data_IF_675412175036
#
_entry.id   IF_675412175036
#
_cell.length_a   1.000
_cell.length_b   1.000
_cell.length_c   1.000
_cell.angle_alpha   90.00
_cell.angle_beta   90.00
_cell.angle_gamma   90.00
#
_symmetry.space_group_name_H-M   'P 1'
#
loop_
_entity.id
_entity.type
_entity.pdbx_description
1 polymer ?
#
# COMPACT_ATOMS: atom_id res chain seq x y z
N UNK A 1 -24.55 85.37 30.33
CA UNK A 1 -24.53 85.98 29.18
C UNK A 1 -26.32 85.93 28.43
N UNK A 2 -26.76 86.50 28.82
CA UNK A 2 -27.24 87.49 27.91
C UNK A 2 -28.72 86.44 26.88
N UNK A 3 -29.83 87.07 27.09
CA UNK A 3 -30.54 87.90 27.48
C UNK A 3 -31.22 88.80 26.22
N UNK A 4 -32.60 88.66 25.42
CA UNK A 4 -33.39 89.54 25.43
C UNK A 4 -33.64 88.81 24.27
N UNK A 5 -35.48 88.94 23.97
CA UNK A 5 -36.74 89.57 24.32
C UNK A 5 -36.81 91.36 23.29
N UNK A 6 -37.86 91.20 22.81
CA UNK A 6 -38.79 92.93 23.13
C UNK A 6 -39.81 91.95 22.02
N UNK A 7 -41.09 92.13 22.79
CA UNK A 7 -42.65 92.26 22.07
C UNK A 7 -42.92 93.50 21.68
N UNK A 8 -44.13 93.87 21.22
CA UNK A 8 -44.71 95.32 21.05
C UNK A 8 -45.45 94.93 19.77
N UNK A 9 -46.90 94.22 19.95
CA UNK A 9 -47.97 94.71 20.23
C UNK A 9 -49.57 95.84 19.46
N UNK A 10 -50.18 95.86 19.01
CA UNK A 10 -51.10 96.41 19.11
C UNK A 10 -52.40 95.58 18.49
N UNK A 11 -53.57 95.75 19.14
CA UNK A 11 -54.93 95.32 19.08
C UNK A 11 -55.52 96.64 19.40
N UNK A 12 -56.83 96.66 18.52
CA UNK A 12 -57.85 95.92 18.70
C UNK A 12 -58.89 96.48 17.93
N UNK A 13 -60.18 96.33 17.86
CA UNK A 13 -61.43 95.30 17.65
C UNK A 13 -62.43 95.16 16.51
N UNK A 14 -63.66 93.95 16.59
CA UNK A 14 -64.75 94.45 16.20
C UNK A 14 -65.43 94.56 15.05
N UNK A 15 -65.97 93.35 14.20
CA UNK A 15 -67.51 93.26 14.14
C UNK A 15 -67.81 91.68 13.65
N UNK A 16 -68.66 91.57 14.28
CA UNK A 16 -70.02 89.58 14.26
C UNK A 16 -71.25 90.71 13.79
N UNK A 17 -71.36 90.31 12.48
CA UNK A 17 -72.34 89.06 12.81
C UNK A 17 -72.47 88.22 11.18
N UNK A 18 -72.64 86.85 10.94
CA UNK A 18 -73.75 86.09 10.33
C UNK A 18 -73.30 85.17 9.82
N UNK A 19 -74.54 83.64 10.42
CA UNK A 19 -74.24 82.63 10.24
C UNK A 19 -74.48 82.22 8.85
N UNK A 20 -73.66 81.17 8.35
CA UNK A 20 -73.90 80.62 7.18
C UNK A 20 -73.32 79.08 7.13
N UNK A 21 -74.35 78.30 7.00
CA UNK A 21 -74.30 76.81 6.97
C UNK A 21 -72.92 75.82 6.87
N UNK A 22 -73.37 75.20 8.12
CA UNK A 22 -72.94 74.10 8.82
C UNK A 22 -72.71 73.05 6.93
N UNK A 23 -71.73 73.23 6.27
CA UNK A 23 -71.51 72.16 4.61
C UNK A 23 -70.08 71.58 5.58
N UNK A 24 -70.35 70.65 6.01
CA UNK A 24 -69.71 69.04 6.67
C UNK A 24 -68.76 68.78 5.03
N UNK A 25 -67.66 69.08 5.48
CA UNK A 25 -66.83 69.04 4.68
C UNK A 25 -65.96 67.51 4.31
N UNK A 26 -66.81 66.28 3.47
CA UNK A 26 -66.26 65.08 3.83
C UNK A 26 -65.19 64.29 3.30
N UNK A 27 -64.05 65.44 3.26
CA UNK A 27 -63.18 65.36 2.52
C UNK A 27 -61.69 65.52 3.23
N UNK A 28 -61.62 65.51 4.85
CA UNK A 28 -60.79 65.16 5.65
C UNK A 28 -60.37 63.68 5.64
N UNK A 29 -61.39 62.88 6.13
CA UNK A 29 -61.11 61.47 6.48
C UNK A 29 -60.85 60.83 5.29
N UNK A 30 -60.74 61.53 4.08
CA UNK A 30 -60.94 60.66 3.13
C UNK A 30 -59.28 60.47 2.42
N UNK A 31 -58.33 61.65 2.83
CA UNK A 31 -57.02 62.41 2.32
C UNK A 31 -56.55 61.58 3.25
N UNK A 32 -56.48 61.47 4.69
CA UNK A 32 -55.81 61.14 6.25
C UNK A 32 -55.94 59.33 5.37
N UNK A 33 -57.24 58.38 5.10
CA UNK A 33 -57.04 57.27 5.04
C UNK A 33 -56.06 56.76 3.82
N UNK A 34 -56.60 57.65 2.72
CA UNK A 34 -55.60 57.79 1.55
C UNK A 34 -53.58 57.28 1.76
N UNK A 35 -53.52 58.40 2.59
CA UNK A 35 -52.00 58.40 2.89
C UNK A 35 -51.86 57.41 4.13
N UNK A 36 -52.31 57.16 4.79
CA UNK A 36 -52.40 55.65 6.00
C UNK A 36 -52.26 54.30 5.08
N UNK A 37 -53.09 54.37 3.58
CA UNK A 37 -53.27 52.97 2.85
C UNK A 37 -52.00 52.92 1.90
N UNK A 38 -51.30 53.96 1.29
CA UNK A 38 -49.63 54.21 0.81
C UNK A 38 -49.00 54.08 1.79
N UNK A 39 -48.96 54.48 3.28
CA UNK A 39 -47.79 54.18 4.01
C UNK A 39 -47.69 53.04 4.18
N UNK A 40 -49.10 52.47 4.41
CA UNK A 40 -49.50 50.39 4.62
C UNK A 40 -48.57 49.72 3.55
N UNK A 41 -49.02 50.43 1.84
CA UNK A 41 -48.57 49.70 0.51
C UNK A 41 -47.38 49.48 0.90
N UNK A 42 -46.78 50.91 1.07
CA UNK A 42 -45.29 50.79 1.20
C UNK A 42 -44.51 50.11 2.22
N UNK A 43 -45.05 49.87 3.07
CA UNK A 43 -44.46 49.23 4.58
C UNK A 43 -44.54 47.46 3.84
N UNK A 44 -45.88 47.62 3.36
CA UNK A 44 -45.81 45.69 3.02
C UNK A 44 -44.46 45.25 1.74
N UNK A 45 -44.49 46.41 1.06
CA UNK A 45 -43.61 46.64 -0.44
C UNK A 45 -42.32 46.69 0.09
N UNK A 46 -42.24 47.24 1.02
CA UNK A 46 -40.79 47.59 1.69
C UNK A 46 -40.16 45.63 2.98
N UNK A 47 -41.37 45.28 2.98
CA UNK A 47 -40.96 44.03 3.62
C UNK A 47 -41.15 42.89 2.72
N UNK A 48 -41.59 42.91 1.71
CA UNK A 48 -41.50 41.65 0.84
C UNK A 48 -40.03 41.65 0.28
N UNK A 49 -39.47 43.03 -0.45
CA UNK A 49 -37.98 43.27 -1.10
C UNK A 49 -37.23 43.13 0.14
N UNK A 50 -37.37 43.55 1.44
CA UNK A 50 -36.00 42.38 2.64
C UNK A 50 -36.46 41.23 2.81
N UNK A 51 -37.69 40.43 2.67
CA UNK A 51 -37.75 39.32 2.77
C UNK A 51 -36.80 38.23 1.36
N UNK A 52 -37.36 38.75 0.12
CA UNK A 52 -36.83 38.30 -0.97
C UNK A 52 -34.96 38.21 -0.62
N UNK A 53 -34.65 39.96 -0.31
CA UNK A 53 -33.58 39.52 -0.42
C UNK A 53 -32.70 39.10 0.22
N UNK A 54 -33.17 39.01 1.59
CA UNK A 54 -32.53 38.01 2.93
C UNK A 54 -33.04 36.73 2.68
N UNK A 55 -33.83 36.14 2.04
CA UNK A 55 -33.93 34.26 1.41
C UNK A 55 -32.91 34.59 0.27
N UNK A 56 -32.22 35.27 -0.36
CA UNK A 56 -31.61 35.07 -1.21
C UNK A 56 -29.81 34.79 -0.74
N UNK A 57 -29.50 35.78 0.03
CA UNK A 57 -27.92 36.07 0.97
C UNK A 57 -28.56 35.03 1.59
N UNK A 58 -29.54 34.09 2.67
CA UNK A 58 -29.92 33.33 2.99
C UNK A 58 -29.12 32.09 2.56
N UNK A 59 -29.51 31.66 0.99
CA UNK A 59 -29.44 31.05 0.49
C UNK A 59 -27.79 30.76 -0.48
N UNK A 60 -27.34 31.41 -0.13
CA UNK A 60 -25.68 32.02 0.15
C UNK A 60 -24.83 31.19 0.87
N UNK A 61 -25.36 31.76 2.17
CA UNK A 61 -24.61 31.28 3.19
C UNK A 61 -24.80 29.95 3.12
N UNK A 62 -25.67 29.38 3.48
CA UNK A 62 -26.12 27.96 3.23
C UNK A 62 -25.43 27.12 2.04
N UNK A 63 -25.02 27.84 0.75
CA UNK A 63 -24.33 26.99 0.20
C UNK A 63 -22.93 27.27 0.53
N UNK A 64 -22.75 28.53 1.13
CA UNK A 64 -21.15 28.42 1.35
C UNK A 64 -20.61 28.03 2.47
N UNK A 65 -21.63 27.28 3.35
CA UNK A 65 -21.65 26.50 4.51
C UNK A 65 -20.96 25.26 4.21
N UNK A 66 -22.21 24.55 3.21
CA UNK A 66 -21.82 23.47 3.12
C UNK A 66 -20.86 23.00 2.34
N UNK A 67 -20.58 23.80 1.14
CA UNK A 67 -19.43 24.17 0.70
C UNK A 67 -17.87 23.62 1.74
N UNK A 68 -18.12 24.63 2.68
CA UNK A 68 -17.31 24.84 4.07
C UNK A 68 -16.85 23.21 4.69
N UNK A 69 -18.30 22.46 4.75
CA UNK A 69 -18.17 21.35 5.76
C UNK A 69 -17.88 20.40 4.46
N UNK A 70 -18.24 20.26 3.76
CA UNK A 70 -17.68 19.19 2.95
C UNK A 70 -16.06 19.40 2.51
N UNK A 71 -15.55 20.62 2.70
CA UNK A 71 -14.44 21.40 2.16
C UNK A 71 -13.40 20.52 3.62
N UNK A 72 -14.03 20.94 4.84
CA UNK A 72 -13.19 20.20 5.95
C UNK A 72 -13.04 18.83 5.82
N UNK A 73 -14.73 18.21 6.09
CA UNK A 73 -14.83 16.88 5.78
C UNK A 73 -13.33 15.90 4.60
N UNK A 74 -13.54 16.27 3.50
CA UNK A 74 -12.49 16.15 2.85
C UNK A 74 -10.89 16.51 3.53
N UNK A 75 -10.83 17.55 4.01
CA UNK A 75 -9.40 17.47 4.66
C UNK A 75 -9.26 16.66 5.53
N UNK A 76 -10.16 16.32 6.36
CA UNK A 76 -9.96 15.38 7.60
C UNK A 76 -9.83 14.11 7.28
N UNK A 77 -10.42 13.48 6.20
CA UNK A 77 -9.83 12.10 5.28
C UNK A 77 -8.95 12.04 4.81
N UNK A 78 -8.35 13.20 4.15
CA UNK A 78 -6.89 13.72 4.02
C UNK A 78 -6.06 13.06 5.17
N UNK A 79 -5.89 14.25 6.17
CA UNK A 79 -5.59 13.62 7.59
C UNK A 79 -5.23 11.95 7.89
N UNK A 80 -6.52 11.70 8.16
CA UNK A 80 -6.40 10.29 8.47
C UNK A 80 -5.69 9.02 7.70
N UNK A 81 -5.47 9.46 6.44
CA UNK A 81 -4.83 8.90 5.55
C UNK A 81 -3.89 9.15 5.59
N UNK A 82 -3.04 10.17 6.13
CA UNK A 82 -1.69 10.79 6.19
C UNK A 82 -0.97 10.03 6.84
N UNK A 83 -1.51 10.00 8.12
CA UNK A 83 -1.45 9.41 9.46
C UNK A 83 -0.94 8.45 8.96
N UNK A 84 -1.83 7.43 8.32
CA UNK A 84 -1.49 6.00 8.40
C UNK A 84 -0.02 5.71 7.28
N UNK A 85 -0.29 6.80 6.40
CA UNK A 85 0.76 6.84 5.79
C UNK A 85 2.28 7.24 6.91
N UNK A 86 2.50 8.25 7.66
CA UNK A 86 3.28 8.75 8.71
C UNK A 86 3.87 7.36 9.49
N UNK A 87 3.17 7.31 10.44
CA UNK A 87 3.53 5.50 11.19
C UNK A 87 4.08 4.37 10.55
N UNK A 88 3.50 4.16 9.40
CA UNK A 88 4.10 3.40 8.32
C UNK A 88 5.95 3.38 7.90
N UNK A 89 6.06 4.91 7.37
CA UNK A 89 7.40 4.94 7.18
C UNK A 89 7.78 5.23 8.39
N UNK A 90 7.43 5.81 9.69
CA UNK A 90 8.25 5.41 10.46
C UNK A 90 8.57 4.66 11.18
N UNK A 91 7.84 3.05 11.31
CA UNK A 91 7.94 2.29 11.14
C UNK A 91 9.08 1.36 10.79
N UNK A 92 8.95 2.12 9.63
CA UNK A 92 9.68 1.16 8.36
C UNK A 92 11.20 1.97 8.64
N UNK A 93 11.14 3.09 9.25
CA UNK A 93 12.98 3.84 9.38
C UNK A 93 13.57 3.06 10.49
N UNK A 94 12.80 2.13 11.33
CA UNK A 94 13.53 1.30 12.31
C UNK A 94 14.17 0.11 12.21
N UNK A 95 13.74 -0.43 10.72
CA UNK A 95 14.09 -1.66 10.25
C UNK A 95 15.17 -1.57 9.37
N UNK A 96 14.62 -0.42 8.58
CA UNK A 96 15.31 0.36 7.46
C UNK A 96 16.75 0.59 7.27
N UNK A 97 18.04 -0.31 6.97
CA UNK A 97 19.11 0.40 6.84
C UNK A 97 19.49 -1.02 7.13
N UNK A 98 21.08 -0.98 7.43
CA UNK A 98 22.25 -2.44 7.14
C UNK A 98 22.78 -1.89 5.64
N UNK A 99 22.82 -3.47 5.73
CA UNK A 99 23.56 -3.29 3.71
C UNK A 99 22.63 -3.44 2.75
N UNK A 100 21.03 -3.58 3.35
CA UNK A 100 20.20 -3.56 1.91
C UNK A 100 19.71 -1.83 1.72
N UNK A 101 20.03 -0.68 2.86
CA UNK A 101 19.38 0.06 2.66
C UNK A 101 21.05 1.18 2.82
N UNK A 102 20.97 2.04 1.69
CA UNK A 102 22.24 3.27 2.48
C UNK A 102 21.89 4.29 3.40
N UNK A 103 22.22 4.41 4.42
CA UNK A 103 21.85 5.14 5.14
C UNK A 103 21.30 6.72 5.02
N UNK A 104 21.78 7.39 3.55
CA UNK A 104 21.28 8.29 3.22
C UNK A 104 19.63 8.59 2.49
N UNK A 105 19.46 7.54 2.46
CA UNK A 105 17.87 6.77 1.80
C UNK A 105 17.19 7.09 2.98
N UNK A 106 17.65 6.36 4.30
CA UNK A 106 16.65 5.94 5.54
C UNK A 106 16.71 7.62 5.74
N UNK A 107 17.84 8.46 5.72
CA UNK A 107 17.83 9.57 6.45
C UNK A 107 16.86 10.97 5.41
N UNK A 108 16.92 10.28 4.02
CA UNK A 108 15.57 11.25 2.87
C UNK A 108 14.55 10.41 3.34
N UNK A 109 13.77 9.49 3.75
CA UNK A 109 12.61 8.94 4.81
C UNK A 109 12.19 9.46 5.23
N UNK A 110 13.34 9.63 6.72
CA UNK A 110 12.89 10.22 7.46
C UNK A 110 12.44 11.88 7.60
N UNK A 111 13.37 12.36 6.83
CA UNK A 111 12.77 13.95 6.57
C UNK A 111 11.82 14.10 5.87
N UNK A 112 11.41 13.46 4.89
CA UNK A 112 9.86 13.33 4.10
C UNK A 112 9.18 13.56 5.18
N UNK A 113 9.18 12.34 6.03
CA UNK A 113 7.88 11.92 7.14
C UNK A 113 7.98 12.97 8.08
N UNK A 114 8.87 14.30 8.73
CA UNK A 114 9.23 15.14 9.42
C UNK A 114 8.08 16.08 8.56
N UNK A 115 8.52 16.67 7.38
CA UNK A 115 7.77 17.28 6.96
C UNK A 115 6.20 16.93 6.57
N UNK A 116 5.80 15.48 6.48
CA UNK A 116 4.67 15.07 6.41
C UNK A 116 3.98 15.75 8.15
N UNK A 117 4.87 15.52 8.71
CA UNK A 117 4.42 15.67 10.18
C UNK A 117 3.91 16.77 10.49
N UNK A 118 4.63 17.71 10.47
CA UNK A 118 4.56 19.31 10.18
C UNK A 118 3.45 19.95 9.48
N UNK A 119 3.11 19.19 8.35
CA UNK A 119 2.64 19.60 7.93
C UNK A 119 0.82 19.15 8.79
N UNK A 120 0.72 17.93 9.01
CA UNK A 120 -0.42 16.91 10.06
C UNK A 120 -0.63 17.97 10.55
N UNK A 121 0.47 18.67 11.75
CA UNK A 121 0.43 19.05 12.69
C UNK A 121 -0.38 20.83 12.51
N UNK A 122 0.13 21.36 11.12
CA UNK A 122 -0.43 22.41 11.00
C UNK A 122 -1.73 22.98 10.59
N UNK A 123 -2.82 22.32 11.30
CA UNK A 123 -4.31 22.33 11.12
C UNK A 123 -4.89 23.66 11.08
N UNK A 124 -5.60 23.86 9.88
CA UNK A 124 -5.96 24.88 10.23
C UNK A 124 -7.47 24.78 11.15
N UNK A 125 -7.28 26.43 12.20
CA UNK A 125 -8.15 26.43 13.08
C UNK A 125 -9.48 25.49 12.63
N UNK A 126 -10.52 24.92 13.61
CA UNK A 126 -12.33 24.66 13.51
C UNK A 126 -12.99 25.96 12.85
N UNK A 127 -13.87 25.59 11.78
CA UNK A 127 -14.92 26.55 11.40
C UNK A 127 -15.88 26.03 12.06
N UNK A 128 -17.24 26.10 12.63
CA UNK A 128 -18.16 25.55 13.10
C UNK A 128 -19.42 26.76 12.37
N UNK A 129 -20.31 25.83 12.44
CA UNK A 129 -21.20 26.60 11.34
C UNK A 129 -22.13 28.36 12.17
N UNK A 130 -22.20 29.05 11.02
CA UNK A 130 -22.79 30.65 11.27
C UNK A 130 -24.39 30.89 11.06
N UNK A 131 -24.89 29.93 10.92
CA UNK A 131 -26.42 29.93 10.19
C UNK A 131 -27.19 29.87 11.40
N UNK A 132 -26.69 29.38 12.29
CA UNK A 132 -27.92 29.81 13.84
C UNK A 132 -27.39 30.79 14.39
N UNK A 133 -26.20 32.00 14.05
CA UNK A 133 -26.51 33.20 14.24
C UNK A 133 -27.10 33.98 13.54
N UNK A 134 -28.54 34.26 12.59
CA UNK A 134 -28.82 34.80 11.69
C UNK A 134 -30.50 33.60 11.86
N UNK A 135 -31.90 34.36 12.18
CA UNK A 135 -33.12 33.69 12.00
C UNK A 135 -33.59 33.14 10.46
N UNK A 136 -34.01 31.73 10.84
CA UNK A 136 -34.49 31.10 9.59
C UNK A 136 -35.11 32.37 8.38
N UNK A 137 -35.35 32.32 7.23
CA UNK A 137 -36.26 32.76 6.11
C UNK A 137 -37.68 33.00 6.42
N UNK A 138 -38.01 31.15 6.78
CA UNK A 138 -39.34 31.09 7.87
C UNK A 138 -40.02 31.91 8.89
N UNK A 139 -39.29 32.43 9.21
CA UNK A 139 -39.17 32.90 10.68
C UNK A 139 -40.00 34.63 10.58
N UNK A 140 -40.78 35.35 10.65
CA UNK A 140 -41.13 36.69 10.78
C UNK A 140 -40.26 37.52 11.87
N UNK A 141 -39.59 38.68 10.63
CA UNK A 141 -38.65 39.47 11.68
C UNK A 141 -39.11 40.67 10.14
N UNK A 142 -38.81 42.20 11.09
CA UNK A 142 -39.26 43.23 10.61
C UNK A 142 -38.44 43.70 9.51
N UNK A 143 -38.41 44.51 8.62
CA UNK A 143 -37.40 44.97 7.64
C UNK A 143 -36.40 45.40 7.73
N UNK A 144 -35.99 45.96 8.79
CA UNK A 144 -35.10 46.65 9.28
C UNK A 144 -33.98 45.52 9.99
N UNK A 145 -34.47 44.54 11.02
CA UNK A 145 -33.42 43.42 11.23
C UNK A 145 -33.43 42.50 9.93
N UNK A 146 -34.27 42.44 8.87
CA UNK A 146 -33.43 41.74 7.56
C UNK A 146 -32.42 42.72 7.14
N UNK A 147 -32.09 43.80 7.16
CA UNK A 147 -31.31 44.41 6.65
C UNK A 147 -30.06 43.95 7.34
N UNK A 148 -30.77 44.21 8.49
CA UNK A 148 -29.20 44.16 9.84
C UNK A 148 -28.52 42.71 9.42
N UNK A 149 -29.60 41.88 9.16
CA UNK A 149 -28.79 40.49 8.80
C UNK A 149 -28.35 40.44 7.36
N UNK A 150 -29.27 41.05 6.25
CA UNK A 150 -28.28 40.97 5.35
C UNK A 150 -26.79 41.52 5.41
N UNK A 151 -26.49 42.62 5.98
CA UNK A 151 -25.01 43.15 6.42
C UNK A 151 -24.49 42.25 7.37
N UNK A 152 -24.66 41.34 7.61
CA UNK A 152 -23.79 40.89 8.99
C UNK A 152 -23.74 39.21 8.07
N UNK A 153 -24.59 38.53 7.16
CA UNK A 153 -24.26 37.57 6.43
C UNK A 153 -23.10 38.26 5.12
N UNK A 154 -23.45 39.75 4.26
CA UNK A 154 -22.35 40.07 4.06
C UNK A 154 -20.96 40.16 4.14
N UNK A 155 -20.86 40.57 5.64
CA UNK A 155 -19.81 40.35 5.88
C UNK A 155 -19.05 39.48 6.72
N UNK A 156 -20.06 38.08 6.59
CA UNK A 156 -18.94 36.69 6.84
C UNK A 156 -18.67 36.25 5.54
N UNK A 157 -19.87 36.25 4.73
CA UNK A 157 -19.12 35.36 3.38
C UNK A 157 -17.63 35.67 3.17
N UNK A 158 -16.76 36.72 2.66
CA UNK A 158 -15.71 36.50 2.86
C UNK A 158 -14.61 36.11 3.48
N UNK A 159 -14.93 35.59 5.22
CA UNK A 159 -14.25 35.40 6.32
C UNK A 159 -14.59 33.48 5.50
N UNK A 160 -15.53 32.95 5.46
CA UNK A 160 -16.22 31.74 4.65
C UNK A 160 -15.02 31.47 3.70
N UNK A 161 -15.34 32.15 2.32
CA UNK A 161 -14.09 31.99 1.28
C UNK A 161 -13.16 31.90 1.76
N UNK A 162 -12.42 32.71 2.66
CA UNK A 162 -11.26 32.24 2.80
C UNK A 162 -10.82 31.05 4.07
N UNK A 163 -11.66 31.00 4.81
CA UNK A 163 -11.93 29.15 5.55
C UNK A 163 -12.07 28.54 4.20
N UNK A 164 -12.35 28.15 3.14
CA UNK A 164 -12.46 27.51 2.22
C UNK A 164 -10.95 27.25 1.22
N UNK A 165 -10.40 28.33 1.32
CA UNK A 165 -9.61 28.57 0.42
C UNK A 165 -8.09 27.81 1.40
N UNK A 166 -8.50 28.15 2.32
CA UNK A 166 -7.75 27.84 3.66
C UNK A 166 -7.72 25.77 3.53
N UNK A 167 -8.51 25.70 3.61
CA UNK A 167 -8.69 23.78 4.32
C UNK A 167 -8.01 23.36 2.76
N UNK A 168 -8.63 24.14 2.07
CA UNK A 168 -7.95 23.58 0.62
C UNK A 168 -6.66 22.92 0.32
N UNK A 169 -5.89 24.62 0.93
CA UNK A 169 -4.53 24.87 0.63
C UNK A 169 -3.99 23.64 1.69
N UNK A 170 -4.21 23.69 2.68
CA UNK A 170 -3.75 22.49 3.67
C UNK A 170 -3.90 21.30 3.53
N UNK A 171 -5.17 21.30 2.60
CA UNK A 171 -5.45 19.40 2.26
C UNK A 171 -4.63 18.97 0.71
N UNK A 172 -3.95 20.34 -0.24
CA UNK A 172 -3.00 20.25 -1.11
C UNK A 172 -1.45 19.57 -0.35
N UNK A 173 -0.92 20.81 1.18
CA UNK A 173 0.14 20.42 0.91
C UNK A 173 0.44 19.48 1.88
N UNK A 174 -0.81 18.58 2.83
CA UNK A 174 -0.67 17.49 3.32
C UNK A 174 -0.85 16.44 2.52
N UNK A 175 -1.24 16.76 1.28
CA UNK A 175 -1.49 15.24 -0.06
C UNK A 175 0.03 15.35 -0.77
N UNK A 176 0.56 16.73 -0.99
CA UNK A 176 2.36 16.43 -1.64
C UNK A 176 3.04 15.75 -0.62
N UNK A 177 2.96 16.10 0.96
CA UNK A 177 3.94 16.11 1.52
C UNK A 177 3.55 14.16 1.79
N UNK A 178 2.74 13.75 1.79
CA UNK A 178 2.38 12.30 1.60
C UNK A 178 3.01 11.63 0.45
N UNK A 179 2.33 12.18 -0.88
CA UNK A 179 3.19 11.84 -1.69
C UNK A 179 4.58 11.47 -1.66
N UNK A 180 5.23 12.66 -1.37
CA UNK A 180 7.12 12.45 -1.06
C UNK A 180 6.86 11.54 -0.20
N UNK A 181 6.49 11.02 0.77
CA UNK A 181 7.00 9.94 1.90
C UNK A 181 6.47 8.64 1.21
N UNK A 182 5.33 8.67 0.32
CA UNK A 182 4.81 7.44 -0.65
C UNK A 182 6.21 7.22 -1.45
N UNK A 183 6.94 8.13 -2.60
CA UNK A 183 7.72 8.13 -3.21
C UNK A 183 9.03 7.78 -3.01
N UNK A 184 8.82 8.47 -1.34
CA UNK A 184 10.49 7.51 -1.02
C UNK A 184 10.54 6.10 -0.56
N UNK A 185 9.06 5.48 0.14
CA UNK A 185 9.14 4.30 0.47
C UNK A 185 9.40 3.47 -0.11
N UNK A 186 8.87 3.74 -1.91
CA UNK A 186 9.11 2.88 -3.00
C UNK A 186 10.24 3.05 -3.55
N UNK A 187 11.33 4.24 -3.33
CA UNK A 187 12.63 3.96 -3.19
C UNK A 187 13.76 3.26 -2.58
N UNK A 188 13.28 3.22 -1.01
CA UNK A 188 14.02 2.12 -0.28
C UNK A 188 13.36 0.85 -0.46
N UNK A 189 12.22 0.69 -1.06
CA UNK A 189 12.41 -0.84 -1.32
C UNK A 189 13.20 -1.20 -2.96
N UNK A 190 12.68 -0.48 -3.36
CA UNK A 190 13.44 -1.02 -4.94
C UNK A 190 14.90 -0.60 -4.29
N UNK A 191 15.56 0.79 -4.01
CA UNK A 191 17.22 -0.10 -3.65
C UNK A 191 16.95 -1.31 -3.32
N UNK A 192 16.66 -1.84 -1.72
CA UNK A 192 16.41 -3.09 -0.87
C UNK A 192 16.72 -4.56 -1.85
N UNK A 193 15.80 -4.41 -3.06
CA UNK A 193 15.37 -5.57 -3.79
C UNK A 193 16.11 -5.57 -4.98
N UNK A 194 17.03 -4.67 -5.40
CA UNK A 194 18.13 -4.41 -6.14
C UNK A 194 19.32 -5.08 -5.49
N UNK A 195 19.82 -4.49 -4.31
CA UNK A 195 20.67 -5.32 -3.25
C UNK A 195 20.21 -6.63 -2.45
N UNK A 196 19.57 -6.94 -2.68
CA UNK A 196 19.16 -8.47 -2.25
C UNK A 196 19.32 -9.49 -3.15
N UNK A 197 18.85 -9.09 -4.87
CA UNK A 197 18.98 -9.68 -6.14
C UNK A 197 20.88 -9.68 -6.14
N UNK A 198 21.67 -8.54 -6.01
CA UNK A 198 23.06 -8.66 -6.00
C UNK A 198 23.55 -9.99 -4.94
N UNK A 199 22.51 -10.05 -3.61
CA UNK A 199 23.69 -11.10 -2.65
C UNK A 199 23.17 -12.46 -3.43
N UNK A 200 21.94 -12.52 -3.63
CA UNK A 200 21.60 -13.87 -5.14
C UNK A 200 23.31 -14.31 -5.42
N UNK A 201 23.67 -13.63 -6.53
CA UNK A 201 24.43 -13.68 -7.25
C UNK A 201 25.87 -13.22 -6.41
N UNK A 202 26.01 -13.19 -5.63
CA UNK A 202 27.23 -12.59 -5.09
C UNK A 202 27.48 -14.03 -3.70
N UNK A 203 26.13 -14.61 -3.47
CA UNK A 203 26.28 -16.05 -2.17
C UNK A 203 26.03 -17.74 -3.56
N UNK A 204 26.66 -17.53 -4.84
CA UNK A 204 26.53 -19.12 -5.75
C UNK A 204 26.28 -20.07 -5.13
N UNK A 205 27.06 -20.42 -3.89
CA UNK A 205 27.01 -21.58 -2.66
C UNK A 205 25.99 -21.73 -2.04
N UNK A 206 24.79 -20.70 -1.43
CA UNK A 206 24.15 -21.14 -0.81
C UNK A 206 22.71 -21.92 -1.52
N UNK A 207 22.36 -22.94 -0.62
CA UNK A 207 21.08 -23.60 -0.43
C UNK A 207 20.26 -23.19 -1.83
N UNK A 208 19.70 -23.73 -2.46
CA UNK A 208 18.12 -22.76 -3.68
C UNK A 208 17.10 -22.52 -3.00
N UNK A 209 16.86 -23.47 -1.55
CA UNK A 209 15.85 -23.32 -0.80
C UNK A 209 16.17 -21.94 -0.04
N UNK A 210 16.88 -21.10 0.34
CA UNK A 210 17.78 -19.48 1.03
C UNK A 210 17.33 -19.14 -0.40
N UNK A 211 17.90 -19.28 -1.61
CA UNK A 211 17.52 -18.37 -2.85
C UNK A 211 16.41 -17.79 -3.20
N UNK A 212 14.83 -18.98 -3.09
CA UNK A 212 13.67 -19.16 -3.24
C UNK A 212 13.33 -18.13 -2.39
N UNK A 213 13.44 -17.99 -0.93
CA UNK A 213 13.05 -17.28 0.04
C UNK A 213 13.26 -16.00 0.21
N UNK A 214 15.16 -15.54 -0.75
CA UNK A 214 14.70 -13.94 -1.31
C UNK A 214 13.98 -13.66 -2.14
N UNK A 215 14.36 -14.38 -3.53
CA UNK A 215 12.96 -14.30 -4.50
C UNK A 215 11.87 -14.14 -4.60
N UNK A 216 11.16 -15.07 -3.62
CA UNK A 216 9.49 -14.92 -3.23
C UNK A 216 8.99 -13.92 -2.19
N UNK A 217 10.05 -13.36 -2.08
CA UNK A 217 9.87 -11.55 -1.02
C UNK A 217 10.58 -10.43 -2.00
N UNK A 218 11.13 -10.73 -2.87
CA UNK A 218 11.30 -9.72 -3.92
C UNK A 218 9.84 -9.63 -5.11
N UNK A 219 9.81 -10.60 -5.33
CA UNK A 219 8.75 -11.09 -6.16
C UNK A 219 7.08 -10.73 -5.29
N UNK A 220 7.12 -11.02 -4.01
CA UNK A 220 5.84 -10.58 -3.70
C UNK A 220 5.89 -8.73 -3.46
N UNK A 221 7.22 -7.75 -3.16
CA UNK A 221 7.30 -6.96 -3.50
C UNK A 221 6.12 -5.78 -4.28
N UNK A 222 5.75 -6.41 -5.57
CA UNK A 222 4.82 -6.37 -6.92
C UNK A 222 3.36 -6.48 -6.20
N UNK A 223 3.32 -7.35 -5.27
CA UNK A 223 1.60 -7.69 -5.25
C UNK A 223 1.10 -7.08 -3.63
N UNK A 224 -0.06 -6.89 -3.92
CA UNK A 224 -0.77 -6.06 -2.63
C UNK A 224 -0.28 -5.29 -1.27
N UNK A 225 0.94 -4.64 -1.69
CA UNK A 225 1.25 -3.59 -0.98
C UNK A 225 1.76 -3.94 1.08
N UNK A 226 1.54 -5.81 1.40
CA UNK A 226 2.32 -5.77 2.35
C UNK A 226 3.40 -5.96 2.47
N UNK A 227 3.96 -6.20 1.12
CA UNK A 227 5.60 -6.22 1.14
C UNK A 227 6.84 -5.02 1.53
N UNK A 228 5.56 -4.03 1.03
CA UNK A 228 6.12 -2.55 1.56
C UNK A 228 6.02 -2.36 2.85
N UNK A 229 6.01 -3.10 3.64
CA UNK A 229 6.26 -2.74 5.22
C UNK A 229 7.33 -3.24 6.08
N UNK A 230 7.45 -2.49 7.05
CA UNK A 230 8.59 -2.34 7.84
C UNK A 230 8.38 -4.15 8.20
N UNK A 231 7.27 -4.94 8.27
CA UNK A 231 7.58 -6.84 8.19
C UNK A 231 8.03 -7.44 7.28
N UNK A 232 7.70 -6.68 5.93
CA UNK A 232 8.59 -7.23 5.04
C UNK A 232 9.77 -6.77 4.79
N UNK A 233 10.07 -5.82 5.17
CA UNK A 233 11.68 -5.48 5.04
C UNK A 233 12.45 -6.27 5.73
N UNK A 234 11.91 -5.99 7.20
CA UNK A 234 12.11 -7.43 8.24
C UNK A 234 12.69 -8.48 7.42
N UNK A 235 11.72 -9.67 6.72
CA UNK A 235 11.77 -10.52 6.43
C UNK A 235 12.62 -10.66 5.23
N UNK A 236 13.22 -9.60 4.41
CA UNK A 236 13.68 -9.69 3.39
C UNK A 236 15.21 -9.52 3.94
N UNK A 237 15.46 -9.34 5.23
CA UNK A 237 16.97 -8.50 5.65
C UNK A 237 17.24 -10.10 6.51
N UNK A 238 16.15 -10.54 6.73
CA UNK A 238 16.44 -12.27 7.82
C UNK A 238 16.85 -13.24 6.61
N UNK A 239 15.90 -13.47 5.31
CA UNK A 239 15.88 -14.09 4.33
C UNK A 239 18.08 -13.75 3.35
N UNK A 240 18.04 -12.48 3.21
CA UNK A 240 19.30 -12.38 2.87
C UNK A 240 20.54 -12.79 4.00
N UNK A 241 20.46 -12.58 5.18
CA UNK A 241 20.92 -13.63 6.32
C UNK A 241 21.28 -14.61 6.08
N UNK A 242 20.51 -15.57 5.85
CA UNK A 242 19.92 -16.72 5.79
C UNK A 242 20.42 -17.66 4.98
N UNK A 243 20.70 -16.45 3.42
CA UNK A 243 21.29 -17.12 2.50
C UNK A 243 22.90 -17.05 2.53
N UNK A 244 23.80 -15.70 3.31
CA UNK A 244 24.91 -15.38 3.19
C UNK A 244 24.98 -16.84 4.92
N UNK A 245 24.49 -16.81 5.59
CA UNK A 245 24.96 -18.02 6.05
C UNK A 245 25.19 -19.72 5.60
N UNK A 246 23.90 -19.54 4.77
CA UNK A 246 23.80 -20.82 3.61
C UNK A 246 25.17 -20.78 2.51
N UNK A 247 25.47 -19.98 2.37
CA UNK A 247 27.02 -20.09 1.58
C UNK A 247 28.18 -20.34 2.34
N UNK A 248 27.91 -19.45 3.44
CA UNK A 248 29.36 -19.95 4.14
C UNK A 248 29.35 -21.15 4.74
N UNK A 249 28.31 -21.93 5.34
CA UNK A 249 28.10 -23.42 5.67
C UNK A 249 28.90 -24.55 3.84
N UNK A 250 27.95 -23.95 3.23
CA UNK A 250 28.63 -24.32 2.26
C UNK A 250 29.87 -24.31 1.79
N UNK A 251 30.77 -23.29 2.29
CA UNK A 251 32.13 -22.76 1.55
C UNK A 251 32.71 -23.81 3.15
N UNK A 252 32.34 -23.80 4.19
CA UNK A 252 33.41 -24.66 5.49
C UNK A 252 33.14 -25.97 4.73
N UNK A 253 31.79 -26.53 4.79
CA UNK A 253 31.39 -27.91 4.41
C UNK A 253 32.41 -28.87 3.08
N UNK A 254 32.53 -28.12 1.87
CA UNK A 254 33.35 -28.02 1.09
C UNK A 254 35.00 -27.99 1.59
N UNK A 255 35.75 -27.37 2.20
CA UNK A 255 36.93 -27.08 3.07
C UNK A 255 36.49 -28.77 3.70
N UNK A 256 36.27 -28.83 4.45
CA UNK A 256 35.97 -30.23 5.79
C UNK A 256 35.66 -31.75 5.15
N UNK A 257 35.36 -31.52 3.54
CA UNK A 257 34.81 -32.86 3.19
C UNK A 257 34.59 -32.58 1.64
N UNK A 258 36.26 -32.16 1.21
CA UNK A 258 36.53 -31.93 0.05
C UNK A 258 36.13 -33.37 -1.19
N UNK A 259 35.90 -34.48 -1.30
CA UNK A 259 35.47 -35.80 -1.45
C UNK A 259 33.49 -35.82 -2.00
N UNK A 260 33.00 -35.02 -0.91
CA UNK A 260 31.30 -34.56 -0.91
C UNK A 260 31.38 -33.60 -2.19
N UNK A 261 32.15 -32.65 -2.12
CA UNK A 261 32.09 -31.50 -3.05
C UNK A 261 32.49 -32.13 -4.22
N UNK A 262 32.94 -32.89 -4.55
CA UNK A 262 33.28 -33.61 -5.73
C UNK A 262 32.18 -34.24 -6.42
N UNK A 263 31.35 -34.89 -5.61
CA UNK A 263 30.21 -35.89 -5.63
C UNK A 263 29.41 -34.88 -5.91
N UNK A 264 28.97 -34.29 -5.37
CA UNK A 264 28.17 -32.71 -5.18
C UNK A 264 28.28 -32.33 -6.66
N UNK A 265 29.39 -31.63 -6.94
CA UNK A 265 30.10 -31.16 -8.37
C UNK A 265 29.73 -32.07 -9.61
N UNK A 266 29.66 -33.75 -9.49
CA UNK A 266 29.60 -34.16 -10.31
C UNK A 266 28.03 -34.21 -10.81
N UNK A 267 26.91 -34.42 -9.73
CA UNK A 267 25.69 -34.49 -9.60
C UNK A 267 25.35 -32.86 -10.27
N UNK A 268 25.55 -32.02 -10.32
CA UNK A 268 25.17 -30.88 -10.77
C UNK A 268 25.66 -30.73 -12.32
N UNK A 269 26.63 -31.52 -12.52
CA UNK A 269 27.10 -31.81 -14.04
C UNK A 269 26.53 -32.32 -14.95
N UNK A 270 25.73 -33.32 -14.12
CA UNK A 270 24.67 -34.16 -15.07
C UNK A 270 22.93 -33.77 -14.78
N UNK A 271 22.73 -32.44 -13.85
CA UNK A 271 20.95 -32.48 -13.75
C UNK A 271 20.64 -32.00 -14.49
N UNK A 272 21.03 -31.44 -15.64
CA UNK A 272 20.89 -30.92 -17.19
C UNK A 272 20.21 -29.35 -16.15
N UNK A 273 20.68 -28.46 -16.36
CA UNK A 273 20.28 -27.08 -15.06
C UNK A 273 19.18 -26.90 -14.39
N UNK A 274 18.85 -28.09 -13.46
CA UNK A 274 17.97 -28.33 -12.53
C UNK A 274 18.54 -28.12 -11.10
N UNK A 275 18.17 -27.26 -10.50
CA UNK A 275 18.95 -26.52 -9.18
C UNK A 275 19.03 -27.94 -8.03
N UNK A 276 20.09 -28.18 -7.03
CA UNK A 276 20.22 -29.53 -6.72
C UNK A 276 20.79 -28.81 -5.34
N UNK A 277 20.27 -28.99 -4.16
CA UNK A 277 20.88 -29.04 -2.68
C UNK A 277 20.93 -30.70 -2.25
N UNK A 278 21.60 -30.35 -1.31
CA UNK A 278 22.19 -31.59 -0.96
C UNK A 278 22.44 -32.44 0.54
N UNK A 279 22.13 -33.19 1.08
CA UNK A 279 21.91 -33.50 2.46
C UNK A 279 23.13 -34.74 2.11
N UNK A 280 23.83 -34.61 3.68
CA UNK A 280 24.76 -35.69 3.77
C UNK A 280 24.18 -36.99 5.49
N UNK A 281 23.71 -37.98 5.88
CA UNK A 281 23.53 -38.46 7.05
C UNK A 281 23.96 -40.16 6.60
N UNK A 282 23.79 -40.42 8.02
CA UNK A 282 24.75 -41.78 8.46
C UNK A 282 23.92 -43.09 7.73
N UNK A 283 22.13 -42.69 7.92
CA UNK A 283 21.44 -43.19 7.52
C UNK A 283 20.61 -42.91 6.74
N UNK A 284 20.20 -43.38 5.44
CA UNK A 284 19.28 -42.55 4.40
C UNK A 284 18.57 -43.97 3.50
N UNK A 285 17.40 -43.76 4.02
CA UNK A 285 16.24 -44.72 3.13
C UNK A 285 16.06 -45.70 4.23
N UNK A 286 16.55 -45.92 5.05
CA UNK A 286 16.27 -47.06 6.37
C UNK A 286 17.76 -47.97 6.31
N UNK A 287 18.72 -47.16 5.49
CA UNK A 287 20.12 -48.66 5.47
C UNK A 287 21.12 -47.31 5.72
N UNK A 288 21.99 -48.13 6.90
CA UNK A 288 23.65 -47.24 7.32
C UNK A 288 24.20 -47.60 6.39
N UNK A 289 24.96 -46.32 6.50
CA UNK A 289 26.47 -46.36 5.86
C UNK A 289 27.71 -47.39 5.97
N UNK A 290 27.07 -48.40 6.95
CA UNK A 290 27.88 -49.65 7.31
C UNK A 290 27.55 -50.61 5.97
N UNK A 291 28.68 -50.68 4.37
CA UNK A 291 28.39 -51.50 3.79
C UNK A 291 27.15 -51.39 2.57
N UNK A 292 26.33 -50.10 2.51
CA UNK A 292 25.65 -49.89 1.71
C UNK A 292 25.76 -48.67 1.37
N UNK A 293 25.39 -48.51 -0.25
CA UNK A 293 25.36 -47.01 -0.39
C UNK A 293 24.00 -46.54 -0.83
N UNK A 294 23.66 -45.65 -0.37
CA UNK A 294 22.33 -45.40 -0.45
C UNK A 294 22.02 -43.87 -0.37
N UNK A 295 20.71 -43.15 -1.06
CA UNK A 295 20.32 -42.49 -1.59
C UNK A 295 18.58 -41.79 -1.59
N UNK A 296 18.24 -40.43 -1.09
CA UNK A 296 17.16 -39.81 -1.50
C UNK A 296 17.03 -38.90 -2.37
N UNK A 297 16.40 -38.25 -3.62
CA UNK A 297 15.66 -37.51 -3.79
C UNK A 297 14.18 -36.95 -3.63
N UNK A 298 14.57 -35.33 -2.95
CA UNK A 298 12.78 -34.94 -3.11
C UNK A 298 13.31 -33.72 -4.26
N UNK A 299 12.04 -33.88 -5.08
CA UNK A 299 11.76 -32.15 -6.02
C UNK A 299 10.86 -31.76 -6.23
N UNK A 300 10.65 -30.78 -6.32
CA UNK A 300 9.60 -29.80 -6.57
C UNK A 300 9.22 -28.92 -7.81
N UNK A 301 8.52 -29.58 -8.67
CA UNK A 301 8.36 -28.78 -10.64
C UNK A 301 7.89 -26.90 -10.25
N UNK A 302 7.73 -26.46 -9.38
CA UNK A 302 7.77 -25.20 -8.67
C UNK A 302 9.05 -24.61 -8.70
N UNK A 303 8.62 -23.03 -9.25
CA UNK A 303 9.78 -22.38 -8.85
C UNK A 303 11.19 -22.34 -10.20
N UNK A 304 10.59 -22.75 -11.11
CA UNK A 304 11.91 -23.25 -11.93
C UNK A 304 12.40 -24.93 -11.83
N UNK A 305 11.73 -25.36 -10.89
CA UNK A 305 11.96 -26.86 -10.49
C UNK A 305 13.39 -26.82 -9.91
N UNK A 306 13.29 -28.11 -8.99
CA UNK A 306 14.58 -28.12 -8.07
C UNK A 306 14.18 -28.95 -7.21
N UNK A 307 15.51 -29.56 -6.55
CA UNK A 307 15.63 -30.91 -5.69
C UNK A 307 16.46 -31.29 -4.22
N UNK A 308 16.47 -31.72 -3.73
CA UNK A 308 17.37 -32.39 -2.75
C UNK A 308 17.59 -33.65 -2.39
N UNK A 309 18.99 -33.64 -2.51
CA UNK A 309 19.21 -34.65 -3.08
C UNK A 309 20.04 -35.38 -1.28
N UNK A 310 19.54 -36.21 -0.51
CA UNK A 310 20.61 -36.94 0.32
C UNK A 310 21.02 -37.80 0.48
N UNK A 311 22.33 -38.21 0.65
CA UNK A 311 23.63 -38.98 0.30
C UNK A 311 24.11 -40.13 1.65
N UNK A 312 24.56 -41.21 2.21
CA UNK A 312 24.82 -41.91 2.84
C UNK A 312 26.50 -41.44 3.40
N UNK A 313 26.74 -41.62 3.80
CA UNK A 313 28.12 -41.26 4.40
C UNK A 313 29.97 -42.11 3.29
N UNK A 314 29.14 -43.66 3.46
CA UNK A 314 29.57 -44.49 2.54
C UNK A 314 29.66 -43.76 1.25
N UNK A 315 28.90 -43.23 0.15
CA UNK A 315 29.06 -42.72 -0.70
C UNK A 315 30.45 -41.92 -0.61
N UNK A 316 30.74 -41.00 0.15
CA UNK A 316 32.13 -40.23 0.07
C UNK A 316 33.53 -41.22 0.86
N UNK A 317 32.77 -42.12 1.49
CA UNK A 317 34.46 -43.39 1.85
C UNK A 317 34.58 -43.90 0.56
N UNK A 318 33.45 -44.17 -0.27
CA UNK A 318 33.75 -44.79 -1.70
C UNK A 318 33.50 -44.47 -3.18
N UNK A 319 34.02 -43.29 -2.76
CA UNK A 319 33.86 -42.31 -4.24
C UNK A 319 34.42 -43.11 -5.14
N UNK A 320 35.49 -43.56 -5.49
CA UNK A 320 36.41 -44.51 -6.38
C UNK A 320 35.31 -45.59 -6.79
N UNK A 321 34.25 -46.03 -6.35
CA UNK A 321 33.79 -47.41 -6.91
C UNK A 321 32.63 -46.87 -7.76
N UNK A 322 32.31 -47.63 -8.85
CA UNK A 322 31.47 -47.03 -9.89
C UNK A 322 29.62 -47.54 -9.09
N UNK A 323 29.05 -47.89 -8.18
CA UNK A 323 27.94 -48.42 -7.97
C UNK A 323 27.95 -47.23 -7.11
N UNK A 324 29.05 -46.65 -6.25
CA UNK A 324 28.98 -45.49 -5.28
C UNK A 324 28.39 -43.84 -6.53
N UNK A 325 28.78 -44.47 -7.53
CA UNK A 325 28.46 -43.05 -8.56
C UNK A 325 27.47 -43.28 -9.19
N UNK A 326 26.63 -44.88 -9.25
CA UNK A 326 25.67 -44.99 -9.67
C UNK A 326 24.72 -44.57 -9.15
N UNK A 327 24.55 -44.85 -7.65
CA UNK A 327 23.41 -44.49 -7.02
C UNK A 327 23.66 -42.45 -7.01
N UNK A 328 24.71 -42.14 -7.28
CA UNK A 328 24.54 -40.66 -6.94
C UNK A 328 23.84 -40.34 -8.44
N UNK A 329 23.92 -40.93 -9.76
CA UNK A 329 22.82 -40.64 -11.34
C UNK A 329 22.28 -41.27 -10.58
N UNK A 330 21.21 -42.26 -10.26
CA UNK A 330 20.12 -42.54 -9.76
C UNK A 330 19.17 -41.10 -9.03
N UNK A 331 19.97 -40.84 -8.37
CA UNK A 331 19.31 -39.79 -7.58
C UNK A 331 18.76 -38.28 -8.54
N UNK A 332 20.07 -37.71 -8.60
CA UNK A 332 19.97 -37.13 -10.08
C UNK A 332 18.35 -37.53 -11.02
N UNK A 333 18.85 -38.51 -11.29
CA UNK A 333 17.82 -39.15 -12.43
C UNK A 333 16.34 -38.97 -11.70
N UNK A 334 15.88 -39.12 -10.61
CA UNK A 334 14.61 -38.55 -10.03
C UNK A 334 14.36 -36.98 -10.30
N UNK A 335 15.22 -36.16 -10.02
CA UNK A 335 15.58 -34.55 -10.43
C UNK A 335 15.39 -34.81 -12.16
N UNK A 336 15.44 -35.65 -12.75
CA UNK A 336 14.70 -35.29 -14.52
C UNK A 336 13.80 -35.14 -14.77
N UNK A 337 12.83 -35.89 -13.91
CA UNK A 337 11.04 -35.84 -14.03
C UNK A 337 10.19 -34.92 -14.11
N UNK A 338 10.81 -33.69 -13.63
CA UNK A 338 10.26 -32.48 -13.77
C UNK A 338 11.05 -31.35 -14.73
N UNK A 339 11.69 -32.26 -15.29
CA UNK A 339 12.12 -30.87 -16.61
C UNK A 339 11.40 -30.95 -17.79
N UNK A 340 10.85 -29.96 -18.69
CA UNK A 340 9.39 -30.01 -19.22
C UNK A 340 9.43 -31.11 -20.42
N UNK A 341 10.72 -31.39 -20.86
CA UNK A 341 11.12 -32.06 -22.01
C UNK A 341 10.94 -33.57 -21.70
N UNK A 342 11.25 -33.85 -20.41
CA UNK A 342 10.96 -35.03 -20.05
C UNK A 342 9.92 -35.68 -19.25
N UNK A 343 9.02 -34.50 -18.42
CA UNK A 343 7.98 -35.04 -17.80
C UNK A 343 6.82 -35.91 -18.82
N UNK A 344 6.85 -35.28 -19.99
CA UNK A 344 5.48 -35.89 -20.95
C UNK A 344 6.06 -37.33 -20.81
N UNK A 345 7.44 -38.06 -20.58
CA UNK A 345 8.05 -39.22 -20.76
C UNK A 345 8.00 -39.84 -19.75
N UNK A 346 8.09 -39.23 -18.37
CA UNK A 346 7.64 -40.13 -17.00
C UNK A 346 6.06 -39.87 -16.79
N UNK A 347 5.43 -39.23 -17.52
CA UNK A 347 3.93 -39.82 -17.23
C UNK A 347 3.49 -40.38 -18.43
N UNK A 348 3.75 -40.60 -19.08
CA UNK A 348 3.74 -41.38 -19.96
C UNK A 348 3.55 -43.22 -19.93
N UNK A 349 2.95 -43.78 -21.00
CA UNK A 349 3.01 -44.90 -20.58
C UNK A 349 4.19 -46.15 -20.55
N UNK A 350 5.15 -45.79 -20.69
CA UNK A 350 6.47 -46.25 -20.38
C UNK A 350 6.65 -46.29 -18.98
N UNK A 351 6.10 -45.14 -17.94
CA UNK A 351 6.68 -45.06 -16.80
C UNK A 351 5.57 -45.22 -15.88
N UNK A 352 4.22 -44.49 -15.89
CA UNK A 352 3.48 -44.44 -15.57
C UNK A 352 3.56 -43.63 -13.77
N UNK A 353 4.48 -42.30 -13.85
CA UNK A 353 4.93 -41.82 -12.64
C UNK A 353 5.77 -42.60 -11.55
N UNK A 354 6.57 -44.12 -12.48
CA UNK A 354 7.03 -44.67 -10.97
C UNK A 354 8.43 -44.05 -11.34
N UNK A 355 8.59 -43.37 -9.96
CA UNK A 355 9.98 -42.50 -10.08
C UNK A 355 11.38 -43.14 -9.85
N UNK A 356 10.89 -44.87 -9.16
CA UNK A 356 11.93 -45.51 -9.25
C UNK A 356 12.87 -46.24 -10.15
N UNK A 357 11.56 -46.64 -10.97
CA UNK A 357 11.87 -47.07 -13.03
C UNK A 357 12.21 -46.25 -13.36
N UNK A 358 11.96 -45.12 -13.73
CA UNK A 358 12.48 -43.80 -14.00
C UNK A 358 13.87 -43.40 -13.57
N UNK A 359 13.97 -43.31 -12.30
CA UNK A 359 15.36 -43.27 -12.36
C UNK A 359 16.54 -44.06 -12.55
N UNK A 360 15.94 -45.20 -12.35
CA UNK A 360 16.84 -46.68 -12.37
C UNK A 360 17.46 -46.36 -14.14
N UNK A 361 16.17 -46.42 -14.90
CA UNK A 361 16.20 -46.31 -16.11
C UNK A 361 17.25 -45.28 -17.14
N UNK A 362 16.81 -43.93 -16.37
CA UNK A 362 17.76 -42.87 -16.73
C UNK A 362 19.40 -42.97 -16.85
N UNK A 363 19.68 -43.84 -15.51
CA UNK A 363 20.92 -43.93 -14.81
C UNK A 363 21.74 -44.98 -15.93
N UNK A 364 21.09 -46.09 -16.26
CA UNK A 364 21.36 -46.78 -17.11
C UNK A 364 21.58 -46.24 -18.47
N UNK A 365 20.66 -45.49 -18.69
CA UNK A 365 20.62 -44.60 -20.27
C UNK A 365 21.62 -43.84 -20.08
N UNK A 366 22.20 -43.30 -19.09
CA UNK A 366 23.19 -42.35 -18.73
C UNK A 366 24.84 -43.26 -18.93
N UNK A 367 24.58 -45.14 -18.83
CA UNK A 367 26.01 -45.47 -18.89
C UNK A 367 25.84 -46.50 -17.94
N UNK A 368 25.55 -46.32 -16.75
CA UNK A 368 25.59 -46.87 -15.46
C UNK A 368 24.78 -48.23 -15.47
N UNK A 369 24.87 -49.32 -16.24
CA UNK A 369 24.38 -50.59 -16.03
C UNK A 369 24.67 -51.62 -14.82
N UNK A 370 24.23 -51.01 -13.59
CA UNK A 370 25.57 -51.65 -12.08
C UNK A 370 24.35 -51.74 -11.42
N UNK A 371 24.61 -52.53 -10.36
CA UNK A 371 23.65 -52.43 -9.23
C UNK A 371 23.30 -51.67 -8.44
N UNK A 372 23.94 -50.49 -8.55
CA UNK A 372 23.77 -49.27 -7.80
C UNK A 372 23.46 -48.22 -8.78
N UNK A 373 22.68 -48.35 -9.90
CA UNK A 373 21.87 -47.50 -10.54
C UNK A 373 20.62 -47.52 -9.97
N UNK A 374 19.75 -48.83 -8.71
CA UNK A 374 18.66 -48.76 -8.57
C UNK A 374 18.73 -49.95 -9.06
N UNK A 375 19.04 -51.14 -9.46
CA UNK A 375 19.15 -52.56 -10.21
C UNK A 375 18.94 -53.13 -8.86
N UNK A 376 19.57 -53.24 -7.70
CA UNK A 376 19.82 -53.94 -6.75
C UNK A 376 18.56 -53.88 -5.62
N UNK A 377 17.92 -52.81 -5.51
CA UNK A 377 16.94 -52.38 -5.05
C UNK A 377 15.12 -52.50 -5.52
N UNK A 378 15.08 -52.23 -6.78
CA UNK A 378 13.85 -51.86 -7.60
C UNK A 378 13.72 -53.05 -8.76
N UNK A 379 15.05 -53.75 -9.11
CA UNK A 379 15.30 -54.25 -10.61
C UNK A 379 15.65 -53.47 -11.82
N UNK A 380 16.00 -54.13 -12.37
CA UNK A 380 16.29 -53.97 -13.84
C UNK A 380 14.97 -53.55 -14.73
N UNK A 381 14.75 -52.10 -15.35
CA UNK A 381 14.11 -51.62 -16.10
C UNK A 381 13.76 -52.56 -17.37
N UNK A 382 13.06 -52.52 -18.49
CA UNK A 382 13.04 -52.86 -19.70
C UNK A 382 13.87 -51.91 -20.62
N UNK A 383 14.67 -52.58 -21.79
CA UNK A 383 15.64 -51.66 -22.97
C UNK A 383 14.31 -50.75 -23.17
N UNK A 384 13.08 -50.97 -23.79
CA UNK A 384 12.41 -49.78 -24.03
C UNK A 384 12.31 -48.51 -23.24
N UNK A 385 12.12 -48.95 -21.93
CA UNK A 385 11.93 -47.72 -20.94
C UNK A 385 13.32 -46.85 -20.70
N UNK A 386 14.52 -48.00 -20.71
CA UNK A 386 15.73 -47.58 -20.73
C UNK A 386 16.25 -46.49 -22.16
N UNK A 387 15.97 -47.08 -23.10
CA UNK A 387 16.10 -46.15 -24.58
C UNK A 387 15.16 -44.88 -24.47
N UNK A 388 13.76 -44.94 -23.43
CA UNK A 388 12.86 -43.79 -23.73
C UNK A 388 13.37 -42.74 -22.81
N UNK A 389 14.02 -43.47 -21.51
CA UNK A 389 14.67 -42.36 -20.09
C UNK A 389 16.28 -41.50 -21.39
N UNK A 390 16.36 -42.34 -21.55
CA UNK A 390 17.77 -41.75 -22.49
C UNK A 390 17.74 -40.48 -23.61
N UNK A 391 16.29 -40.28 -23.32
CA UNK A 391 16.17 -39.02 -24.59
C UNK A 391 16.22 -38.04 -23.76
N UNK A 392 16.16 -37.98 -22.35
CA UNK A 392 16.35 -36.85 -21.38
C UNK A 392 17.79 -36.74 -20.74
N UNK A 393 18.83 -37.08 -21.45
CA UNK A 393 20.11 -36.79 -21.31
C UNK A 393 20.52 -35.86 -21.60
#
# INVERSE_FOLDING_TARGET
MAARSREGNHVDPVDQPGGVSSRSSVRGPVIVGAAALAIGLGLLGHQLVSTTAYEQAWSRLTSVETQLADTIESYERTLDRSEVVAVRAEALQTVAGGDLVAPDEVDALRAETAELRAALEAAPPPTGPITGRFEEPSTFAPAWERYADLVGIADALPARDTAISRFDEATFVVREARQAVVDRTDAVFTSAYERAEAEIDANALASYRTVLGVRHLIDAGGVDGQSTSATGFTALAEAVTALRASHAEAEAARSEHPVRAEVEAFARSISQGVALDFGWAYEVAGVTSDGWYAGTAEFWPEDGGWGHITLSHSIEDSWGDENARAVVVHEVGHTQAIRPTCTPIFEGPEFHRDHETWATAWAIGMGYDLPGAGIEAYGRPTDAQIAAAAQCR
#
